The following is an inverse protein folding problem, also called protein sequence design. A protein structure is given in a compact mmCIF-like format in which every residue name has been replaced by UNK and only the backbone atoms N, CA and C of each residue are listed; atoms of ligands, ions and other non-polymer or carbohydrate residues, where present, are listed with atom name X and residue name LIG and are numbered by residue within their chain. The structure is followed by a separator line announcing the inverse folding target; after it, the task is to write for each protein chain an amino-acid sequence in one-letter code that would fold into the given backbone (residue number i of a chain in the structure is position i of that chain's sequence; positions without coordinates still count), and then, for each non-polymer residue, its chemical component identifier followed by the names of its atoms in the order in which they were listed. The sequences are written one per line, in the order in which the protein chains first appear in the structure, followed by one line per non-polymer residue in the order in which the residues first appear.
data_IF_176711658613
#
_entry.id   IF_176711658613
#
_cell.length_a   1.000
_cell.length_b   1.000
_cell.length_c   1.000
_cell.angle_alpha   90.00
_cell.angle_beta   90.00
_cell.angle_gamma   90.00
#
_symmetry.space_group_name_H-M   'P 1'
#
loop_
_entity.id
_entity.type
_entity.pdbx_description
1 polymer ?
#
# COMPACT_ATOMS: atom_id res chain seq x y z
N UNK A 1 8.21 -11.30 -45.07
CA UNK A 1 7.76 -11.25 -43.88
C UNK A 1 7.37 -9.76 -43.22
N UNK A 2 6.08 -9.69 -42.99
CA UNK A 2 5.56 -8.57 -42.33
C UNK A 2 6.09 -8.31 -40.99
N UNK A 3 6.76 -7.59 -40.41
CA UNK A 3 7.15 -7.79 -38.79
C UNK A 3 5.88 -7.35 -38.14
N UNK A 4 5.01 -7.91 -37.65
CA UNK A 4 3.93 -7.26 -36.62
C UNK A 4 4.48 -6.64 -35.19
N UNK A 5 4.00 -5.50 -35.44
CA UNK A 5 4.43 -4.67 -34.50
C UNK A 5 3.51 -4.86 -33.42
N UNK A 6 3.66 -5.45 -32.65
CA UNK A 6 2.69 -5.60 -31.02
C UNK A 6 2.09 -4.20 -30.73
N UNK A 7 1.07 -4.73 -31.06
CA UNK A 7 0.46 -3.28 -30.27
C UNK A 7 0.35 -2.78 -28.78
N UNK A 8 1.20 -1.95 -28.65
CA UNK A 8 1.08 -1.56 -27.05
C UNK A 8 -0.25 -2.22 -26.18
N UNK A 9 -0.17 -2.70 -25.37
CA UNK A 9 -1.60 -3.31 -24.19
C UNK A 9 -2.06 -1.34 -24.01
N UNK A 10 -3.89 -1.38 -24.10
CA UNK A 10 -3.95 -0.36 -24.00
C UNK A 10 -3.83 -0.43 -22.47
N UNK A 11 -3.15 1.24 -22.21
CA UNK A 11 -2.68 1.65 -20.86
C UNK A 11 -4.06 1.47 -19.60
N UNK A 12 -3.65 1.08 -18.63
CA UNK A 12 -4.55 1.64 -17.62
C UNK A 12 -5.46 2.29 -17.70
N UNK A 13 -6.86 2.45 -17.91
CA UNK A 13 -7.71 3.05 -17.70
C UNK A 13 -7.83 3.68 -16.08
N UNK A 14 -6.74 4.79 -15.66
CA UNK A 14 -6.23 5.51 -14.40
C UNK A 14 -7.95 5.91 -12.95
N UNK A 15 -7.89 5.13 -12.17
CA UNK A 15 -8.82 5.50 -11.20
C UNK A 15 -7.53 6.76 -10.39
N UNK A 16 -7.82 8.12 -10.55
CA UNK A 16 -7.00 9.11 -9.98
C UNK A 16 -7.98 9.00 -8.32
N UNK A 17 -7.11 8.71 -7.51
CA UNK A 17 -7.06 9.45 -5.87
C UNK A 17 -6.29 10.28 -5.62
N UNK A 18 -6.81 11.72 -5.03
CA UNK A 18 -5.88 12.82 -4.38
C UNK A 18 -6.13 12.64 -3.10
N UNK A 19 -4.76 12.61 -3.15
CA UNK A 19 -4.38 12.79 -1.30
C UNK A 19 -3.52 14.41 -0.66
N UNK A 20 -4.14 14.89 0.49
CA UNK A 20 -3.60 15.64 0.88
C UNK A 20 -3.11 15.69 2.00
N UNK A 21 -1.94 16.58 2.41
CA UNK A 21 -1.80 16.75 3.82
C UNK A 21 -1.88 18.26 4.12
N UNK A 22 -2.79 18.32 4.89
CA UNK A 22 -3.33 19.84 5.61
C UNK A 22 -3.01 19.56 7.14
N UNK A 23 -2.95 21.42 7.45
CA UNK A 23 -2.48 21.72 8.87
C UNK A 23 -3.71 20.86 9.60
N UNK A 24 -3.25 20.41 10.32
CA UNK A 24 -4.36 20.22 12.00
C UNK A 24 -4.93 21.14 12.44
N UNK A 25 -4.41 21.97 12.58
CA UNK A 25 -5.06 23.29 13.15
C UNK A 25 -6.10 23.73 12.81
N UNK A 26 -6.16 23.58 11.60
CA UNK A 26 -7.60 24.01 10.75
C UNK A 26 -8.60 23.25 10.32
N UNK A 27 -8.23 21.34 10.76
CA UNK A 27 -9.34 20.69 10.66
C UNK A 27 -9.68 19.93 12.01
N UNK A 28 -8.46 20.18 12.91
CA UNK A 28 -8.90 19.47 13.88
C UNK A 28 -9.25 20.07 15.41
N UNK A 29 -10.65 19.50 15.81
CA UNK A 29 -10.04 20.29 17.46
C UNK A 29 -9.34 20.24 18.43
N UNK A 30 -9.69 20.64 19.89
CA UNK A 30 -8.99 20.49 20.61
C UNK A 30 -8.37 19.22 21.19
N UNK A 31 -9.32 17.77 20.52
CA UNK A 31 -9.70 16.80 20.80
C UNK A 31 -9.18 15.85 19.88
N UNK A 32 -8.30 16.37 19.53
CA UNK A 32 -7.75 15.64 17.63
C UNK A 32 -8.94 15.01 17.27
N UNK A 33 -10.35 15.50 17.05
CA UNK A 33 -11.16 15.38 16.16
C UNK A 33 -11.65 16.06 14.80
N UNK A 34 -12.29 15.52 13.77
CA UNK A 34 -12.38 16.38 12.70
C UNK A 34 -13.56 17.53 13.34
N UNK A 35 -13.06 18.77 12.95
CA UNK A 35 -14.26 19.94 12.71
C UNK A 35 -15.21 19.66 12.53
N UNK A 36 -16.42 19.73 13.12
CA UNK A 36 -17.88 19.86 12.52
C UNK A 36 -17.87 20.28 10.91
N UNK A 37 -17.39 21.49 10.62
CA UNK A 37 -17.28 22.38 9.65
C UNK A 37 -16.89 21.31 8.39
N UNK A 38 -15.29 20.56 8.47
CA UNK A 38 -14.88 19.43 7.64
C UNK A 38 -15.87 18.33 7.59
N UNK A 39 -16.39 17.72 8.43
CA UNK A 39 -17.23 16.89 8.48
C UNK A 39 -18.34 16.79 7.22
N UNK A 40 -18.72 18.02 7.65
CA UNK A 40 -20.21 18.74 6.81
C UNK A 40 -20.01 19.11 5.22
N UNK A 41 -18.45 19.57 5.04
CA UNK A 41 -18.23 19.85 3.67
C UNK A 41 -18.16 18.68 2.76
N UNK A 42 -17.45 17.44 3.62
CA UNK A 42 -17.29 16.26 3.09
C UNK A 42 -18.18 15.10 3.23
N UNK A 43 -19.19 15.08 3.47
CA UNK A 43 -20.19 14.42 4.02
C UNK A 43 -19.64 13.35 5.08
N UNK A 44 -18.82 13.65 5.89
CA UNK A 44 -17.93 12.42 6.51
C UNK A 44 -18.32 11.72 7.84
N UNK A 45 -18.44 10.62 8.16
CA UNK A 45 -19.06 10.05 8.87
C UNK A 45 -18.23 10.30 10.47
N UNK A 46 -19.59 10.76 11.45
CA UNK A 46 -19.07 10.84 12.94
C UNK A 46 -18.51 10.33 13.29
N UNK A 47 -18.25 8.81 13.41
CA UNK A 47 -17.31 7.91 13.99
C UNK A 47 -15.89 7.62 13.06
N UNK A 48 -15.02 7.39 13.79
CA UNK A 48 -13.73 6.90 12.98
C UNK A 48 -13.71 5.63 13.09
N UNK A 49 -13.00 4.49 11.68
CA UNK A 49 -12.85 3.75 11.85
C UNK A 49 -11.16 3.37 12.13
N UNK A 50 -11.15 2.69 13.71
CA UNK A 50 -9.35 2.33 14.17
C UNK A 50 -8.93 1.38 13.17
N UNK A 51 -7.85 1.57 12.78
CA UNK A 51 -6.91 0.34 12.18
C UNK A 51 -5.76 0.53 12.66
N UNK A 52 -4.95 -0.82 13.22
CA UNK A 52 -3.73 -0.98 13.33
C UNK A 52 -2.89 -1.59 12.34
N UNK A 53 -2.31 -0.68 11.73
CA UNK A 53 -0.96 -0.79 10.37
C UNK A 53 0.24 -1.73 10.69
N UNK A 54 1.00 -2.79 10.51
CA UNK A 54 2.32 -3.17 10.49
C UNK A 54 2.65 -3.48 9.27
N UNK A 55 4.27 -2.90 9.42
CA UNK A 55 5.20 -2.80 8.31
C UNK A 55 6.20 -3.33 8.22
N UNK A 56 6.97 -3.96 7.40
CA UNK A 56 7.92 -4.91 7.99
C UNK A 56 9.03 -4.71 6.60
N UNK A 57 10.34 -4.44 7.85
CA UNK A 57 11.43 -3.89 6.98
C UNK A 57 12.53 -4.45 7.38
N UNK A 58 13.82 -3.96 6.62
CA UNK A 58 15.20 -4.30 7.57
C UNK A 58 15.09 -3.52 8.41
N UNK A 59 16.71 -3.45 8.89
CA UNK A 59 17.00 -2.53 10.09
C UNK A 59 17.36 -0.91 9.24
N UNK A 60 18.00 -1.34 7.20
CA UNK A 60 18.56 -0.34 6.44
C UNK A 60 17.35 0.09 5.63
N UNK A 61 16.16 -0.84 6.35
CA UNK A 61 14.97 -0.12 5.11
C UNK A 61 15.31 -0.52 3.65
N UNK A 62 15.66 -1.75 3.26
CA UNK A 62 15.90 -2.26 2.19
C UNK A 62 14.72 -2.66 1.36
N UNK A 63 13.94 -3.00 1.95
CA UNK A 63 12.41 -3.17 1.38
C UNK A 63 11.62 -1.86 0.96
N UNK A 64 11.78 -0.90 1.73
CA UNK A 64 11.23 0.28 1.56
C UNK A 64 12.03 1.36 0.17
N UNK A 65 13.53 1.32 0.52
CA UNK A 65 14.09 1.64 -0.35
C UNK A 65 14.04 1.06 -1.73
N UNK A 66 13.91 0.04 -1.78
CA UNK A 66 13.80 -0.83 -3.13
C UNK A 66 12.35 -0.47 -3.85
N UNK A 67 11.45 0.44 -3.09
CA UNK A 67 10.22 0.85 -3.61
C UNK A 67 9.05 -0.28 -3.22
N UNK A 68 9.13 -0.91 -2.46
CA UNK A 68 8.08 -1.50 -1.32
C UNK A 68 7.66 -1.29 -0.67
N UNK A 69 6.77 -1.62 -0.02
CA UNK A 69 5.64 -1.44 1.47
C UNK A 69 4.55 -2.47 1.43
N UNK A 70 5.55 -3.68 2.15
CA UNK A 70 4.41 -4.88 2.37
C UNK A 70 3.89 -4.30 4.02
N UNK A 71 2.48 -4.84 4.51
CA UNK A 71 2.10 -3.97 5.35
C UNK A 71 0.41 -5.28 5.51
N UNK A 72 0.51 -5.43 6.78
CA UNK A 72 -0.50 -6.11 7.95
C UNK A 72 -1.39 -4.97 7.97
N UNK A 73 -2.65 -5.26 7.79
CA UNK A 73 -3.71 -4.08 8.56
C UNK A 73 -4.79 -4.68 8.67
N UNK A 74 -5.13 -4.49 10.30
CA UNK A 74 -6.54 -4.78 10.84
C UNK A 74 -7.22 -3.43 11.26
N UNK A 75 -8.33 -3.34 10.66
CA UNK A 75 -9.85 -2.78 10.88
C UNK A 75 -10.66 -2.95 12.15
N UNK A 76 -10.89 -2.02 12.90
CA UNK A 76 -12.08 -2.69 14.35
C UNK A 76 -12.96 -2.73 13.50
N UNK A 77 -14.21 -3.73 14.39
CA UNK A 77 -15.26 -4.25 13.95
C UNK A 77 -14.93 -5.43 12.26
N UNK A 78 -14.22 -5.44 11.95
CA UNK A 78 -13.37 -6.76 11.15
C UNK A 78 -12.93 -7.90 11.40
N UNK A 79 -13.45 -8.98 11.27
CA UNK A 79 -13.03 -10.19 11.53
C UNK A 79 -11.48 -10.54 11.43
N UNK A 80 -10.94 -10.40 9.90
CA UNK A 80 -9.89 -10.61 9.37
C UNK A 80 -9.12 -9.50 9.66
N UNK A 81 -7.68 -9.64 9.14
CA UNK A 81 -6.65 -8.50 8.49
C UNK A 81 -6.11 -8.65 7.13
N UNK A 82 -5.89 -7.41 6.42
CA UNK A 82 -5.52 -7.48 5.14
C UNK A 82 -3.88 -7.91 5.09
N UNK A 83 -3.45 -8.39 4.22
CA UNK A 83 -2.05 -8.43 3.34
C UNK A 83 -2.07 -7.50 2.12
N UNK A 84 -1.31 -6.65 2.12
CA UNK A 84 -1.33 -5.88 1.09
C UNK A 84 0.52 -5.35 0.58
N UNK A 85 1.00 -5.55 -0.40
CA UNK A 85 2.01 -5.72 -0.75
C UNK A 85 2.31 -4.42 -1.77
N UNK A 86 2.29 -2.73 -1.31
CA UNK A 86 2.34 -1.62 -2.33
C UNK A 86 3.49 -1.16 -3.01
N UNK A 87 3.85 -1.21 -3.83
CA UNK A 87 4.58 -0.75 -4.86
C UNK A 87 4.65 0.64 -5.25
N UNK A 88 6.09 1.71 -5.44
CA UNK A 88 5.67 2.71 -5.76
C UNK A 88 6.36 3.11 -6.43
N UNK A 89 6.19 3.55 -7.85
CA UNK A 89 6.83 4.11 -9.15
C UNK A 89 7.52 5.51 -8.89
N UNK A 90 8.24 6.26 -9.01
CA UNK A 90 8.82 7.28 -9.23
C UNK A 90 7.90 8.11 -10.38
N UNK A 91 7.51 9.05 -10.23
CA UNK A 91 6.96 10.43 -11.37
C UNK A 91 7.88 11.08 -11.64
N UNK A 92 9.21 11.25 -12.69
CA UNK A 92 9.76 12.09 -13.03
C UNK A 92 8.98 13.03 -14.23
N UNK A 93 9.49 14.30 -13.69
CA UNK A 93 8.97 15.66 -14.31
C UNK A 93 7.52 15.44 -14.83
N UNK A 94 6.67 15.17 -14.37
CA UNK A 94 5.13 14.89 -14.38
C UNK A 94 4.77 13.89 -15.55
N UNK A 95 5.89 12.35 -15.99
CA UNK A 95 5.95 12.02 -16.90
C UNK A 95 5.24 10.72 -16.51
N UNK A 96 3.70 10.17 -16.25
CA UNK A 96 3.24 9.18 -15.66
C UNK A 96 2.96 8.16 -16.44
N UNK A 97 2.88 8.33 -17.75
CA UNK A 97 3.19 7.49 -19.00
C UNK A 97 4.54 6.29 -19.04
N UNK A 98 5.55 7.14 -18.65
CA UNK A 98 6.63 6.57 -18.69
C UNK A 98 6.53 5.18 -16.90
N UNK A 99 5.75 6.08 -16.11
CA UNK A 99 5.89 5.49 -14.80
C UNK A 99 5.02 4.08 -14.54
N UNK A 100 3.47 4.40 -15.84
CA UNK A 100 3.31 3.01 -16.59
C UNK A 100 3.54 2.12 -16.84
N UNK A 101 4.47 2.16 -18.09
CA UNK A 101 4.85 1.49 -18.69
C UNK A 101 6.14 0.94 -18.00
N UNK A 102 6.52 1.53 -16.43
CA UNK A 102 7.56 0.90 -16.38
C UNK A 102 6.73 -0.10 -15.38
N UNK A 103 5.82 -0.12 -14.62
CA UNK A 103 4.64 -0.65 -13.76
C UNK A 103 4.37 -2.20 -14.65
N UNK A 104 3.52 -1.68 -16.09
CA UNK A 104 3.53 -3.04 -16.77
C UNK A 104 4.66 -4.08 -17.13
N UNK A 105 5.87 -3.42 -17.53
CA UNK A 105 7.06 -4.24 -16.98
C UNK A 105 7.30 -5.16 -16.45
N UNK A 106 6.85 -4.40 -14.95
CA UNK A 106 7.11 -5.03 -13.54
C UNK A 106 6.13 -6.52 -13.35
N UNK A 107 5.25 -6.41 -14.15
CA UNK A 107 4.02 -7.30 -13.94
C UNK A 107 3.16 -6.60 -13.49
N UNK A 108 2.73 -5.46 -13.07
CA UNK A 108 1.34 -5.01 -12.31
C UNK A 108 0.25 -4.70 -13.52
N UNK A 109 -0.51 -6.06 -13.89
CA UNK A 109 -1.91 -5.98 -14.82
C UNK A 109 -2.64 -5.60 -13.47
N UNK A 110 -4.05 -5.62 -14.10
CA UNK A 110 -5.33 -5.45 -13.13
C UNK A 110 -5.74 -6.34 -12.73
N UNK A 111 -4.85 -7.67 -12.47
CA UNK A 111 -5.13 -8.61 -11.39
C UNK A 111 -4.61 -8.59 -10.13
N UNK A 112 -5.31 -7.67 -8.90
CA UNK A 112 -5.13 -7.14 -7.58
C UNK A 112 -5.79 -8.26 -6.77
N UNK A 113 -4.65 -9.09 -6.29
CA UNK A 113 -4.60 -9.79 -5.43
C UNK A 113 -4.45 -9.82 -3.58
N UNK A 114 -5.45 -9.10 -3.32
CA UNK A 114 -5.95 -9.15 -1.53
C UNK A 114 -5.89 -9.88 -1.12
N UNK A 115 -5.24 -10.46 0.02
CA UNK A 115 -5.54 -11.68 0.85
C UNK A 115 -5.75 -11.15 2.11
N UNK A 116 -6.78 -12.20 3.34
CA UNK A 116 -7.29 -11.70 4.46
C UNK A 116 -6.61 -13.06 5.34
N UNK A 117 -6.28 -12.62 6.37
CA UNK A 117 -6.01 -13.71 7.55
C UNK A 117 -5.83 -12.90 9.21
N UNK A 118 -5.47 -13.39 10.17
CA UNK A 118 -5.24 -13.46 11.44
C UNK A 118 -4.12 -12.74 12.30
N UNK A 119 -4.34 -11.58 13.05
CA UNK A 119 -2.88 -10.63 13.31
C UNK A 119 -1.74 -10.99 14.11
N UNK A 120 -1.05 -11.34 13.27
CA UNK A 120 -0.12 -12.35 13.51
C UNK A 120 1.48 -11.47 14.89
N UNK A 121 2.07 -12.48 15.30
CA UNK A 121 3.25 -12.05 15.65
C UNK A 121 4.61 -12.12 14.82
N UNK A 122 5.57 -11.27 14.90
CA UNK A 122 6.94 -10.60 14.10
C UNK A 122 6.76 -12.02 12.78
N UNK A 123 7.01 -13.29 13.96
CA UNK A 123 7.70 -14.61 13.03
C UNK A 123 6.29 -15.09 12.01
N UNK A 124 5.03 -14.87 12.60
CA UNK A 124 4.24 -14.92 11.69
C UNK A 124 3.75 -14.42 10.72
N UNK A 125 3.96 -12.80 11.12
CA UNK A 125 4.28 -11.96 9.88
C UNK A 125 4.93 -12.11 8.54
N UNK A 126 5.82 -12.42 9.12
CA UNK A 126 6.85 -13.04 7.48
C UNK A 126 6.66 -14.09 7.13
N UNK A 127 6.09 -14.93 7.72
CA UNK A 127 5.25 -16.53 7.08
C UNK A 127 4.40 -16.33 6.73
N UNK A 128 4.08 -15.57 6.68
CA UNK A 128 2.48 -15.16 6.16
C UNK A 128 2.44 -14.10 4.88
N UNK A 129 3.48 -13.39 5.18
CA UNK A 129 3.98 -12.42 3.61
C UNK A 129 4.28 -12.97 2.84
N UNK A 130 5.53 -14.12 3.30
CA UNK A 130 6.52 -14.64 2.42
C UNK A 130 5.56 -16.38 1.59
N UNK A 131 4.41 -16.41 2.52
CA UNK A 131 3.35 -17.64 1.44
C UNK A 131 2.81 -16.21 0.58
N UNK A 132 2.38 -15.35 0.93
CA UNK A 132 1.42 -14.43 -0.22
C UNK A 132 2.15 -13.73 -1.16
N UNK A 133 3.24 -13.85 -0.87
CA UNK A 133 4.27 -12.95 -1.70
C UNK A 133 4.17 -12.87 -3.16
N UNK A 134 3.80 -12.03 -3.85
CA UNK A 134 3.45 -12.13 -5.64
C UNK A 134 4.64 -11.81 -6.13
N UNK A 135 4.90 -12.28 -7.48
CA UNK A 135 6.13 -12.61 -7.87
C UNK A 135 7.17 -11.76 -7.94
N UNK A 136 5.95 -10.81 -8.77
CA UNK A 136 6.51 -8.98 -8.46
C UNK A 136 7.67 -8.64 -7.31
N UNK A 137 6.93 -8.66 -6.36
CA UNK A 137 7.50 -8.51 -5.16
C UNK A 137 8.81 -9.23 -4.36
N UNK A 138 8.77 -11.20 -4.86
CA UNK A 138 9.47 -11.81 -4.42
C UNK A 138 11.18 -11.64 -5.57
N UNK A 139 10.94 -11.35 -6.67
CA UNK A 139 12.00 -11.45 -7.72
C UNK A 139 12.43 -10.01 -8.29
N UNK A 140 11.59 -8.89 -7.62
CA UNK A 140 11.85 -7.36 -8.33
C UNK A 140 13.59 -7.37 -8.08
N UNK A 141 14.26 -7.72 -7.20
CA UNK A 141 15.91 -7.41 -7.26
C UNK A 141 16.35 -8.61 -7.45
N UNK A 142 16.36 -9.35 -8.04
CA UNK A 142 16.54 -11.19 -8.07
C UNK A 142 16.02 -12.20 -7.39
N UNK A 143 16.28 -13.13 -7.74
CA UNK A 143 15.58 -14.48 -7.42
C UNK A 143 15.21 -14.70 -5.77
N UNK A 144 13.85 -14.88 -5.56
CA UNK A 144 13.69 -14.72 -3.77
C UNK A 144 14.00 -14.01 -3.03
N UNK A 145 14.56 -12.52 -3.51
CA UNK A 145 14.68 -10.81 -2.87
C UNK A 145 13.95 -11.13 -1.83
N UNK A 146 12.69 -10.88 -2.06
CA UNK A 146 11.23 -10.58 -1.40
C UNK A 146 11.47 -11.36 -0.43
N UNK A 147 11.44 -12.84 -0.40
CA UNK A 147 11.34 -13.88 0.46
C UNK A 147 12.72 -13.80 1.13
N UNK A 148 14.06 -13.41 0.92
CA UNK A 148 15.26 -13.14 1.56
C UNK A 148 15.37 -12.15 2.66
N UNK A 149 14.50 -10.89 2.22
CA UNK A 149 14.33 -9.76 2.82
C UNK A 149 13.57 -9.44 3.70
N UNK A 150 11.94 -9.92 4.07
CA UNK A 150 10.72 -10.54 4.53
C UNK A 150 11.29 -11.15 5.76
N UNK A 151 12.58 -12.29 5.27
CA UNK A 151 13.03 -13.55 6.43
C UNK A 151 13.97 -12.61 7.76
N UNK A 152 14.65 -11.20 6.71
CA UNK A 152 15.69 -10.79 7.40
C UNK A 152 14.69 -8.98 8.35
N UNK A 153 13.58 -9.31 7.58
CA UNK A 153 12.65 -7.92 8.48
C UNK A 153 11.97 -7.98 9.78
N UNK A 154 11.99 -6.63 10.33
CA UNK A 154 11.36 -7.07 11.76
C UNK A 154 9.78 -5.74 11.74
N UNK A 155 9.05 -6.05 12.46
CA UNK A 155 8.48 -5.19 12.29
C UNK A 155 8.48 -4.00 13.18
N UNK A 156 8.00 -2.55 12.19
CA UNK A 156 8.73 -1.84 12.21
C UNK A 156 7.08 -0.55 12.80
N UNK A 157 7.81 -0.62 13.89
CA UNK A 157 6.31 0.45 14.68
C UNK A 157 5.01 0.37 14.50
N UNK A 158 4.08 -0.49 14.77
CA UNK A 158 3.07 -0.38 14.31
C UNK A 158 1.94 1.04 14.49
N UNK A 159 1.28 1.81 13.35
CA UNK A 159 0.97 2.78 13.32
C UNK A 159 -0.73 2.21 13.39
N UNK A 160 -0.95 2.75 15.04
CA UNK A 160 -2.81 2.96 15.07
C UNK A 160 -3.21 4.41 14.52
N UNK A 161 -4.19 4.57 13.22
CA UNK A 161 -4.42 5.11 12.33
C UNK A 161 -6.54 4.71 12.83
N UNK A 162 -6.87 6.42 12.63
CA UNK A 162 -8.08 6.20 12.59
C UNK A 162 -8.42 7.14 11.36
N UNK A 163 -9.57 6.52 10.66
CA UNK A 163 -10.07 7.06 9.34
C UNK A 163 -11.65 6.78 9.62
N UNK A 164 -11.36 8.59 9.32
CA UNK A 164 -13.21 8.82 8.57
C UNK A 164 -13.47 9.02 6.85
N UNK A 165 -14.07 8.44 6.74
CA UNK A 165 -15.08 8.21 5.35
C UNK A 165 -16.49 9.26 5.24
N UNK A 166 -16.72 9.77 4.21
CA UNK A 166 -17.59 10.37 3.61
C UNK A 166 -17.76 9.93 2.02
N UNK A 167 -19.26 10.30 1.44
CA UNK A 167 -19.90 10.05 0.38
C UNK A 167 -20.42 11.29 -0.41
#
# INVERSE_FOLDING_TARGET
MASSTAQPASNMVLKYEVKLLIDPTIVLDSSNKLMPTVLNSFTVATTAIKMNVQFLDTNFKDIYNSGWSPRIRKLQGEADFELTYKRRYKIDNGDIDAALTIADKDGFDLANTTYKAQVPSEKNSRDMLIEKAPIEFNDSNGTNWGTDELNKSRIYRPVLAERYTGT
#
